data_IF_321033966288
#
_entry.id   IF_321033966288
#
_cell.length_a   1.000
_cell.length_b   1.000
_cell.length_c   1.000
_cell.angle_alpha   90.00
_cell.angle_beta   90.00
_cell.angle_gamma   90.00
#
_symmetry.space_group_name_H-M   'P 1'
#
loop_
_entity.id
_entity.type
_entity.pdbx_description
1 polymer ?
#
# COMPACT_ATOMS: atom_id res chain seq x y z
N UNK A 1 -39.22 10.79 24.75
CA UNK A 1 -39.35 10.47 23.31
C UNK A 1 -37.69 10.05 23.20
N UNK A 2 -37.71 9.23 22.53
CA UNK A 2 -35.92 9.03 22.45
C UNK A 2 -35.31 10.07 21.84
N UNK A 3 -34.32 10.22 22.61
CA UNK A 3 -33.36 11.36 22.07
C UNK A 3 -32.25 11.40 20.87
N UNK A 4 -32.64 12.22 20.17
CA UNK A 4 -31.75 11.96 18.73
C UNK A 4 -30.43 12.95 18.46
N UNK A 5 -29.84 12.27 17.71
CA UNK A 5 -28.56 13.30 17.33
C UNK A 5 -28.25 13.06 15.95
N UNK A 6 -28.02 14.54 15.27
CA UNK A 6 -27.96 14.86 13.77
C UNK A 6 -26.28 14.45 13.83
N UNK A 7 -25.93 13.67 12.94
CA UNK A 7 -24.37 13.19 12.56
C UNK A 7 -24.26 14.81 11.88
N UNK A 8 -23.16 15.39 12.39
CA UNK A 8 -22.34 16.68 11.29
C UNK A 8 -21.88 16.23 10.38
N UNK A 9 -21.64 15.55 9.53
CA UNK A 9 -20.87 15.19 8.36
C UNK A 9 -22.10 14.63 6.94
N UNK A 10 -23.08 13.64 7.83
CA UNK A 10 -24.35 13.48 6.70
C UNK A 10 -25.89 13.88 6.60
N UNK A 11 -25.77 14.55 7.90
CA UNK A 11 -26.88 14.82 8.68
C UNK A 11 -27.68 13.92 8.56
N UNK A 12 -27.70 12.43 9.09
CA UNK A 12 -28.68 11.70 9.07
C UNK A 12 -29.05 11.46 10.87
N UNK A 13 -30.09 11.08 11.01
CA UNK A 13 -30.04 10.99 12.51
C UNK A 13 -30.08 9.50 13.16
N UNK A 14 -29.13 9.77 14.10
CA UNK A 14 -28.43 8.84 15.06
C UNK A 14 -29.71 8.97 16.80
N UNK A 15 -29.55 7.77 17.26
CA UNK A 15 -30.01 7.19 18.42
C UNK A 15 -28.33 8.27 19.47
N UNK A 16 -29.21 8.89 20.69
CA UNK A 16 -28.23 9.59 21.12
C UNK A 16 -26.98 8.93 21.77
N UNK A 17 -27.26 7.60 21.90
CA UNK A 17 -26.39 6.37 22.84
C UNK A 17 -25.24 5.82 21.72
N UNK A 18 -25.19 6.50 20.68
CA UNK A 18 -24.30 6.24 18.89
C UNK A 18 -23.12 6.84 19.32
N UNK A 19 -22.36 6.41 19.20
CA UNK A 19 -20.79 6.91 19.39
C UNK A 19 -19.88 7.46 17.77
N UNK A 20 -20.88 6.80 16.57
CA UNK A 20 -20.76 6.97 15.19
C UNK A 20 -21.83 6.81 14.54
N UNK A 21 -21.82 7.62 13.35
CA UNK A 21 -23.30 7.40 12.56
C UNK A 21 -23.19 6.22 12.38
N UNK A 22 -24.48 5.69 12.19
CA UNK A 22 -24.73 4.21 11.07
C UNK A 22 -24.57 4.28 9.97
N UNK A 23 -25.00 5.50 9.32
CA UNK A 23 -24.57 5.43 7.40
C UNK A 23 -23.20 6.16 7.18
N UNK A 24 -22.46 7.17 8.12
CA UNK A 24 -20.99 7.38 7.11
C UNK A 24 -19.82 7.00 7.90
N UNK A 25 -20.06 5.94 9.12
CA UNK A 25 -19.58 5.82 10.36
C UNK A 25 -18.51 7.08 10.73
N UNK A 26 -19.06 8.45 10.58
CA UNK A 26 -18.51 9.30 11.40
C UNK A 26 -18.37 9.77 12.99
N UNK A 27 -17.79 10.25 13.46
CA UNK A 27 -18.27 10.58 15.06
C UNK A 27 -19.38 11.12 15.78
N UNK A 28 -20.58 11.12 16.45
CA UNK A 28 -20.96 11.66 16.65
C UNK A 28 -21.10 12.87 17.73
N UNK A 29 -20.94 12.50 18.42
CA UNK A 29 -20.10 13.15 19.85
C UNK A 29 -19.39 14.78 19.17
N UNK A 30 -19.44 16.13 19.91
CA UNK A 30 -18.66 16.76 19.81
C UNK A 30 -17.90 17.15 20.72
N UNK A 31 -17.11 16.38 21.61
CA UNK A 31 -16.27 16.06 22.01
C UNK A 31 -14.75 15.49 21.27
N UNK A 32 -15.20 15.82 20.20
CA UNK A 32 -13.79 15.63 19.18
C UNK A 32 -12.87 17.30 19.35
N UNK A 33 -12.49 18.01 20.51
CA UNK A 33 -11.58 19.01 20.22
C UNK A 33 -10.88 18.63 21.81
N UNK A 34 -10.14 17.72 21.92
CA UNK A 34 -8.57 17.80 22.01
C UNK A 34 -7.82 17.20 20.71
N UNK A 35 -7.65 18.87 19.87
CA UNK A 35 -7.23 19.31 18.92
C UNK A 35 -5.85 18.82 19.63
N UNK A 36 -5.08 17.58 19.70
CA UNK A 36 -3.57 17.53 19.79
C UNK A 36 -3.35 18.53 19.05
N UNK A 37 -2.29 19.64 19.22
CA UNK A 37 -1.34 20.50 18.88
C UNK A 37 -1.06 20.16 17.50
N UNK A 38 -1.66 20.75 16.09
CA UNK A 38 -1.53 20.03 14.98
C UNK A 38 -0.42 21.22 14.56
N UNK A 39 0.57 21.24 15.20
CA UNK A 39 2.03 21.79 14.52
C UNK A 39 2.15 20.18 13.91
N UNK A 40 2.95 20.62 13.13
CA UNK A 40 3.37 19.29 12.13
C UNK A 40 4.44 19.01 12.53
N UNK A 41 4.60 17.40 13.57
CA UNK A 41 5.88 17.28 14.24
C UNK A 41 6.51 17.21 12.97
N UNK A 42 7.95 18.07 13.53
CA UNK A 42 8.66 17.62 12.47
C UNK A 42 9.55 16.41 12.71
N UNK A 43 9.05 15.28 12.27
CA UNK A 43 9.31 13.74 12.34
C UNK A 43 10.97 14.02 11.14
N UNK A 44 11.35 13.21 11.13
CA UNK A 44 12.91 13.57 10.90
C UNK A 44 12.92 12.96 9.00
N UNK A 45 13.28 13.68 8.21
CA UNK A 45 13.48 13.56 6.80
C UNK A 45 14.59 12.25 6.80
N UNK A 46 15.36 12.15 7.81
CA UNK A 46 16.61 11.05 8.09
C UNK A 46 16.12 9.99 8.14
N UNK A 47 14.91 9.54 9.03
CA UNK A 47 14.39 7.87 9.07
C UNK A 47 13.99 7.63 7.57
N UNK A 48 13.21 8.50 6.52
CA UNK A 48 12.86 7.91 5.07
C UNK A 48 14.28 8.29 4.46
N UNK A 49 15.33 8.83 4.77
CA UNK A 49 16.57 8.85 3.60
C UNK A 49 17.26 7.59 4.10
N UNK A 50 17.34 7.20 5.36
CA UNK A 50 17.79 6.34 6.13
C UNK A 50 17.17 4.46 5.37
N UNK A 51 16.10 4.43 5.81
CA UNK A 51 15.30 3.54 4.56
C UNK A 51 15.49 3.38 3.32
N UNK A 52 15.64 4.57 3.12
CA UNK A 52 15.49 4.59 0.95
C UNK A 52 17.45 4.19 0.73
N UNK A 53 18.17 4.50 1.65
CA UNK A 53 19.57 4.38 1.30
C UNK A 53 19.81 2.64 1.60
N UNK A 54 18.48 2.21 2.79
CA UNK A 54 18.91 0.46 2.83
C UNK A 54 18.46 0.05 1.87
N UNK A 55 17.28 0.40 1.05
CA UNK A 55 16.86 0.04 0.05
C UNK A 55 17.50 -0.14 -1.48
N UNK A 56 18.46 1.11 -1.11
CA UNK A 56 19.74 0.96 -2.06
C UNK A 56 21.01 0.08 -2.26
N UNK A 57 21.12 -0.16 -0.84
CA UNK A 57 21.88 -1.21 -0.54
C UNK A 57 21.75 -2.41 -0.82
N UNK A 58 20.33 -2.98 -0.87
CA UNK A 58 20.08 -3.91 -1.17
C UNK A 58 20.00 -4.72 -2.44
N UNK A 59 19.57 -3.59 -3.29
CA UNK A 59 19.37 -3.29 -4.87
C UNK A 59 21.08 -3.36 -5.15
N UNK A 60 21.82 -2.80 -4.50
CA UNK A 60 23.33 -3.19 -5.11
C UNK A 60 23.52 -4.42 -4.75
N UNK A 61 23.53 -4.69 -3.71
CA UNK A 61 23.68 -6.19 -3.43
C UNK A 61 23.30 -7.20 -4.01
N UNK A 62 22.01 -7.13 -4.43
CA UNK A 62 21.12 -8.14 -5.36
C UNK A 62 21.23 -7.97 -6.71
N UNK A 63 22.01 -6.60 -6.99
CA UNK A 63 22.36 -6.49 -8.88
C UNK A 63 21.22 -6.02 -9.43
N UNK A 64 20.41 -5.31 -8.55
CA UNK A 64 19.46 -4.77 -8.96
C UNK A 64 19.47 -3.53 -9.68
N UNK A 65 18.31 -3.14 -10.94
CA UNK A 65 18.46 -1.56 -11.23
C UNK A 65 17.71 -0.65 -10.85
N UNK A 66 17.84 0.22 -9.96
CA UNK A 66 17.39 1.06 -8.97
C UNK A 66 16.77 2.77 -9.61
N UNK A 67 16.18 2.87 -9.64
CA UNK A 67 15.75 4.09 -10.36
C UNK A 67 15.15 5.15 -9.61
N UNK A 68 15.37 6.36 -8.88
CA UNK A 68 14.62 7.29 -8.24
C UNK A 68 13.55 7.59 -9.01
N UNK A 69 12.80 8.01 -8.61
CA UNK A 69 11.43 8.87 -9.25
C UNK A 69 10.60 9.89 -8.13
N UNK A 70 9.97 10.86 -8.63
CA UNK A 70 9.27 11.82 -7.85
C UNK A 70 8.38 11.17 -6.54
N UNK A 71 8.10 9.80 -6.78
CA UNK A 71 7.00 9.32 -5.90
C UNK A 71 7.80 8.41 -4.88
N UNK A 72 9.31 7.79 -5.13
CA UNK A 72 9.90 6.91 -4.17
C UNK A 72 11.15 6.28 -4.97
N UNK A 73 11.24 4.62 -5.27
CA UNK A 73 12.61 4.57 -5.33
C UNK A 73 11.26 3.22 -6.79
N UNK A 74 12.00 3.36 -7.78
CA UNK A 74 11.66 1.95 -8.75
C UNK A 74 12.55 0.60 -8.76
N UNK A 75 12.65 -0.31 -8.46
CA UNK A 75 13.35 -1.04 -8.55
C UNK A 75 13.31 -2.28 -9.44
N UNK A 76 14.23 -2.68 -10.41
CA UNK A 76 13.76 -3.85 -11.37
C UNK A 76 14.45 -4.98 -10.65
N UNK A 77 13.28 -5.93 -10.52
CA UNK A 77 13.46 -7.31 -10.27
C UNK A 77 13.88 -8.46 -11.45
N UNK A 78 14.89 -8.76 -11.76
CA UNK A 78 15.01 -9.96 -12.75
C UNK A 78 14.27 -11.47 -12.47
N UNK A 79 13.25 -11.57 -12.66
CA UNK A 79 12.67 -13.07 -12.74
C UNK A 79 13.03 -14.11 -13.95
N UNK A 80 14.03 -14.56 -13.64
CA UNK A 80 14.24 -15.68 -14.82
C UNK A 80 14.64 -15.16 -16.28
N UNK A 81 14.26 -15.21 -17.12
CA UNK A 81 14.72 -14.52 -18.32
C UNK A 81 13.43 -13.16 -18.50
N UNK A 82 12.56 -12.91 -17.63
CA UNK A 82 11.49 -12.00 -17.41
C UNK A 82 12.25 -10.58 -16.44
N UNK A 83 11.32 -9.65 -16.27
CA UNK A 83 11.65 -8.67 -15.35
C UNK A 83 10.75 -8.18 -15.15
N UNK A 84 10.32 -7.70 -13.53
CA UNK A 84 9.10 -7.00 -12.96
C UNK A 84 9.68 -5.45 -12.09
N UNK A 85 8.81 -4.91 -12.57
CA UNK A 85 9.27 -3.63 -11.81
C UNK A 85 8.33 -3.29 -10.38
N UNK A 86 9.06 -2.90 -9.49
CA UNK A 86 8.65 -2.80 -8.07
C UNK A 86 8.71 -1.54 -7.66
N UNK A 87 7.80 -0.72 -7.31
CA UNK A 87 7.61 0.77 -6.98
C UNK A 87 7.49 0.45 -5.59
N UNK A 88 8.24 1.42 -5.02
CA UNK A 88 8.41 1.76 -3.09
C UNK A 88 8.85 2.63 -3.09
N UNK A 89 8.08 3.38 -1.89
CA UNK A 89 7.34 4.39 -1.69
C UNK A 89 7.37 4.43 -0.42
N UNK A 90 7.98 5.59 0.31
CA UNK A 90 8.00 5.95 1.97
C UNK A 90 7.41 6.93 2.74
N UNK A 91 5.87 7.53 1.87
CA UNK A 91 5.61 8.39 2.42
C UNK A 91 3.83 8.10 2.95
N UNK A 92 3.73 6.63 3.17
CA UNK A 92 2.59 6.18 3.93
C UNK A 92 2.45 5.91 5.35
N UNK A 93 1.80 6.51 5.96
CA UNK A 93 1.31 5.69 7.73
C UNK A 93 0.28 4.68 7.65
N UNK A 94 0.68 3.99 8.84
CA UNK A 94 -0.42 3.53 9.38
C UNK A 94 -1.90 4.45 10.32
N UNK A 95 -2.78 3.74 10.90
CA UNK A 95 -3.61 4.08 11.26
C UNK A 95 -3.03 4.52 12.66
N UNK A 96 -1.95 4.24 12.90
CA UNK A 96 -1.29 4.48 14.63
C UNK A 96 -0.39 5.64 14.40
N UNK A 97 0.04 5.90 12.96
CA UNK A 97 0.90 7.01 12.80
C UNK A 97 2.17 6.65 12.38
N UNK A 98 2.95 5.37 12.25
CA UNK A 98 3.50 4.78 12.64
C UNK A 98 4.14 5.04 10.80
N UNK A 99 5.49 4.93 10.26
CA UNK A 99 5.72 5.26 8.79
C UNK A 99 5.51 4.20 8.49
N UNK A 100 5.24 3.61 7.01
CA UNK A 100 5.80 2.62 6.52
C UNK A 100 6.22 2.50 5.08
N UNK A 101 7.01 1.45 5.00
CA UNK A 101 7.25 1.41 3.42
C UNK A 101 6.36 0.41 3.01
N UNK A 102 5.63 1.01 1.69
CA UNK A 102 5.01 0.50 0.57
C UNK A 102 5.65 -0.01 -0.64
N UNK A 103 5.55 -1.69 -0.92
CA UNK A 103 6.10 -2.17 -2.38
C UNK A 103 4.48 -2.06 -2.88
N UNK A 104 4.71 -2.01 -4.32
CA UNK A 104 4.07 -2.09 -5.11
C UNK A 104 4.79 -2.36 -6.73
N UNK A 105 3.66 -4.04 -6.79
CA UNK A 105 3.95 -3.71 -8.41
C UNK A 105 2.78 -3.94 -9.17
N UNK A 106 3.02 -3.51 -10.83
CA UNK A 106 1.54 -3.65 -11.65
C UNK A 106 1.39 -5.12 -12.26
N UNK A 107 0.45 -5.92 -12.09
CA UNK A 107 0.54 -6.95 -12.89
C UNK A 107 -0.15 -6.91 -13.99
N UNK A 108 -1.28 -6.01 -15.01
CA UNK A 108 -2.07 -5.83 -15.95
C UNK A 108 -3.19 -5.03 -15.31
N UNK A 109 -3.72 -4.48 -16.88
CA UNK A 109 -5.01 -3.68 -16.54
C UNK A 109 -6.26 -4.21 -15.76
N UNK A 110 -6.60 -3.56 -15.36
CA UNK A 110 -7.90 -4.22 -14.23
C UNK A 110 -8.78 -4.97 -15.11
N UNK A 111 -9.43 -5.98 -14.80
CA UNK A 111 -10.66 -6.82 -15.40
C UNK A 111 -11.65 -7.24 -14.95
N UNK A 112 -13.06 -7.38 -14.38
CA UNK A 112 -13.48 -7.51 -13.01
C UNK A 112 -13.39 -9.06 -13.06
N UNK A 113 -13.27 -9.88 -14.37
CA UNK A 113 -13.49 -11.12 -14.35
C UNK A 113 -12.87 -12.09 -13.40
N UNK A 114 -11.91 -11.23 -13.08
CA UNK A 114 -10.40 -12.26 -12.29
C UNK A 114 -11.02 -12.04 -11.02
N UNK A 115 -11.90 -10.94 -10.41
CA UNK A 115 -11.66 -10.09 -8.92
C UNK A 115 -11.76 -11.28 -7.97
N UNK A 116 -12.81 -12.59 -7.81
CA UNK A 116 -13.38 -12.95 -6.92
C UNK A 116 -11.79 -14.67 -6.79
N UNK A 117 -11.29 -14.75 -7.97
CA UNK A 117 -9.76 -15.34 -8.00
C UNK A 117 -8.71 -15.03 -7.46
N UNK A 118 -8.04 -13.49 -7.53
CA UNK A 118 -7.36 -12.50 -6.92
C UNK A 118 -7.90 -12.64 -5.56
N UNK A 119 -9.05 -12.53 -5.21
CA UNK A 119 -9.04 -12.30 -3.64
C UNK A 119 -9.03 -13.68 -3.32
N UNK A 120 -9.16 -14.84 -3.96
CA UNK A 120 -8.79 -16.05 -2.88
C UNK A 120 -7.62 -16.65 -3.03
N UNK A 121 -6.68 -15.98 -3.86
CA UNK A 121 -4.97 -16.02 -3.66
C UNK A 121 -4.67 -15.48 -2.74
N UNK A 122 -5.30 -14.05 -2.20
CA UNK A 122 -5.07 -12.99 -1.25
C UNK A 122 -4.44 -14.44 -0.10
N UNK A 123 -5.76 -15.05 0.69
CA UNK A 123 -6.06 -16.08 1.74
C UNK A 123 -4.65 -17.09 1.50
N UNK A 124 -4.05 -17.36 0.14
CA UNK A 124 -3.11 -18.44 0.36
C UNK A 124 -1.25 -17.69 0.37
N UNK A 125 -1.94 -16.43 -0.09
CA UNK A 125 -0.19 -15.43 0.03
C UNK A 125 0.26 -15.18 1.20
N UNK A 126 1.58 -15.73 1.45
CA UNK A 126 2.39 -15.47 2.52
C UNK A 126 2.84 -13.89 2.24
N UNK A 127 3.43 -13.16 1.20
CA UNK A 127 3.61 -11.92 1.36
C UNK A 127 2.86 -11.21 0.17
N UNK A 128 2.65 -9.86 1.04
CA UNK A 128 1.46 -8.99 0.05
C UNK A 128 0.58 -9.46 -0.16
N UNK A 129 -0.62 -8.89 -1.06
CA UNK A 129 -2.15 -8.80 -1.56
C UNK A 129 -2.49 -8.09 -2.92
N UNK A 130 -3.39 -8.81 -3.34
CA UNK A 130 -3.50 -8.19 -5.10
C UNK A 130 -4.51 -7.07 -4.49
N UNK A 131 -4.59 -6.01 -5.06
CA UNK A 131 -5.33 -4.86 -4.95
C UNK A 131 -5.54 -4.22 -6.72
N UNK A 132 -6.42 -3.25 -6.36
CA UNK A 132 -6.82 -2.57 -7.49
C UNK A 132 -6.16 -0.73 -7.05
N UNK A 133 -5.58 -0.41 -7.85
CA UNK A 133 -4.89 0.74 -8.08
C UNK A 133 -4.83 1.25 -9.39
N UNK A 134 -5.40 2.80 -9.16
CA UNK A 134 -5.92 3.89 -10.55
C UNK A 134 -4.47 4.48 -10.41
N UNK A 135 -3.60 4.42 -12.53
CA UNK A 135 -2.64 4.81 -12.20
C UNK A 135 -2.61 5.58 -13.14
N UNK A 136 -2.68 6.97 -13.73
CA UNK A 136 -2.96 7.99 -14.78
C UNK A 136 -4.69 8.02 -15.01
N UNK A 137 -5.41 7.33 -14.19
CA UNK A 137 -6.93 7.51 -14.56
C UNK A 137 -7.48 6.14 -15.46
N UNK A 138 -6.50 5.00 -15.04
CA UNK A 138 -6.85 3.61 -15.76
C UNK A 138 -6.46 2.56 -14.44
N UNK A 139 -7.29 1.65 -14.27
CA UNK A 139 -7.47 1.04 -12.95
C UNK A 139 -6.17 -0.33 -13.79
N UNK A 140 -5.70 -0.73 -12.69
CA UNK A 140 -4.83 -1.97 -12.95
C UNK A 140 -4.95 -2.79 -12.10
N UNK A 141 -4.15 -4.09 -12.02
CA UNK A 141 -4.45 -5.00 -10.41
C UNK A 141 -3.09 -4.72 -10.57
N UNK A 142 -2.30 -4.67 -9.20
CA UNK A 142 -1.13 -4.50 -8.35
C UNK A 142 -1.12 -5.72 -7.33
N UNK A 143 0.37 -6.00 -6.97
CA UNK A 143 0.36 -6.43 -5.89
C UNK A 143 1.00 -5.53 -4.59
N UNK A 144 0.30 -5.37 -3.70
CA UNK A 144 1.40 -4.27 -2.98
C UNK A 144 1.44 -5.42 -1.32
N UNK A 145 2.53 -4.45 -0.85
CA UNK A 145 3.15 -4.97 0.54
C UNK A 145 3.31 -4.12 1.60
N UNK A 146 3.28 -3.96 2.59
CA UNK A 146 3.76 -2.67 3.47
C UNK A 146 4.15 -3.04 4.32
N UNK A 147 5.37 -2.51 5.01
CA UNK A 147 6.19 -3.07 5.92
C UNK A 147 6.52 -1.55 6.77
N UNK A 148 7.02 -1.75 8.35
CA UNK A 148 6.61 -0.69 9.23
C UNK A 148 8.21 -0.53 9.17
N UNK A 149 8.74 1.26 8.74
CA UNK A 149 9.70 1.65 8.65
C UNK A 149 10.90 1.11 9.71
N UNK A 150 9.98 1.05 11.13
CA UNK A 150 10.85 0.82 12.29
C UNK A 150 11.48 -0.48 12.31
N UNK A 151 10.78 -1.66 12.00
CA UNK A 151 11.15 -2.95 12.10
C UNK A 151 11.88 -3.17 11.02
N UNK A 152 11.73 -2.30 9.58
CA UNK A 152 12.54 -2.66 8.29
C UNK A 152 13.77 -3.36 8.68
N UNK A 153 14.06 -4.66 8.57
CA UNK A 153 15.83 -5.35 8.37
C UNK A 153 16.00 -5.38 6.67
N UNK A 154 17.43 -5.52 6.57
CA UNK A 154 17.81 -5.89 5.11
C UNK A 154 17.04 -7.38 4.20
N UNK A 155 17.38 -8.01 5.62
CA UNK A 155 16.44 -9.63 4.80
C UNK A 155 15.11 -9.30 4.39
N UNK A 156 14.27 -8.91 5.25
CA UNK A 156 12.80 -8.76 4.86
C UNK A 156 12.75 -7.66 3.79
N UNK A 157 13.17 -6.84 3.57
CA UNK A 157 12.93 -5.86 2.23
C UNK A 157 13.40 -6.56 1.53
N UNK A 158 14.28 -7.31 1.37
CA UNK A 158 15.08 -8.17 0.28
C UNK A 158 14.18 -9.39 -0.37
N UNK A 159 13.68 -9.87 1.13
CA UNK A 159 12.46 -10.90 0.76
C UNK A 159 11.16 -10.30 0.31
N UNK A 160 10.72 -9.31 0.74
CA UNK A 160 9.11 -8.14 0.38
C UNK A 160 9.70 -7.80 -1.22
N UNK A 161 10.80 -7.52 -1.99
CA UNK A 161 10.99 -7.04 -3.18
C UNK A 161 10.61 -8.39 -4.27
N UNK A 162 11.44 -9.33 -3.90
CA UNK A 162 11.64 -10.71 -4.39
C UNK A 162 10.16 -11.20 -4.25
N UNK A 163 9.70 -11.52 -3.27
CA UNK A 163 7.95 -12.10 -3.23
C UNK A 163 6.67 -11.24 -4.10
N UNK A 164 7.07 -9.91 -3.82
CA UNK A 164 5.97 -9.26 -4.46
C UNK A 164 6.47 -9.19 -6.02
N UNK A 165 7.73 -9.17 -6.58
CA UNK A 165 8.08 -8.96 -8.00
C UNK A 165 7.66 -11.02 -8.57
N UNK A 166 7.92 -11.76 -7.95
CA UNK A 166 7.56 -12.92 -8.30
C UNK A 166 5.67 -13.29 -8.43
N UNK A 167 5.24 -12.62 -7.39
CA UNK A 167 3.85 -12.92 -7.50
C UNK A 167 3.15 -11.87 -8.47
N UNK A 168 3.56 -10.68 -8.84
CA UNK A 168 3.18 -10.00 -10.23
C UNK A 168 3.41 -10.78 -11.42
N UNK A 169 4.43 -11.17 -11.35
CA UNK A 169 4.48 -11.85 -12.80
C UNK A 169 4.07 -12.99 -12.88
N UNK A 170 3.86 -13.91 -11.89
CA UNK A 170 2.80 -15.38 -12.21
C UNK A 170 1.45 -14.87 -12.39
N UNK A 171 0.72 -13.52 -12.14
CA UNK A 171 -0.44 -13.21 -12.65
C UNK A 171 -0.59 -12.56 -13.80
N UNK A 172 0.37 -11.59 -14.02
CA UNK A 172 1.14 -11.18 -15.27
C UNK A 172 1.08 -12.12 -16.47
N UNK A 173 1.41 -13.45 -16.15
CA UNK A 173 2.12 -14.42 -17.15
C UNK A 173 0.48 -15.11 -17.49
N UNK A 174 -0.65 -15.15 -16.50
CA UNK A 174 -1.74 -15.65 -16.49
C UNK A 174 -2.76 -14.91 -17.16
N UNK A 175 -2.49 -13.67 -16.90
CA UNK A 175 -3.62 -12.34 -17.42
C UNK A 175 -3.18 -11.84 -18.69
N UNK A 176 -2.11 -12.09 -18.96
CA UNK A 176 -1.61 -11.70 -20.46
C UNK A 176 -1.54 -13.01 -21.79
N UNK A 177 -1.38 -14.44 -21.04
CA UNK A 177 -1.22 -15.34 -21.85
C UNK A 177 0.17 -15.43 -22.08
N UNK A 178 1.58 -15.26 -21.37
CA UNK A 178 2.56 -14.80 -21.90
C UNK A 178 3.03 -13.83 -22.23
N UNK A 179 2.08 -12.85 -22.62
CA UNK A 179 2.92 -11.90 -23.11
C UNK A 179 3.28 -11.03 -22.07
N UNK A 180 4.41 -10.36 -22.22
CA UNK A 180 5.49 -9.22 -21.43
C UNK A 180 4.68 -7.99 -21.88
N UNK A 181 3.50 -7.49 -20.64
CA UNK A 181 3.10 -6.01 -20.84
C UNK A 181 4.19 -4.88 -20.79
N UNK A 182 5.30 -4.90 -20.35
CA UNK A 182 6.02 -4.32 -19.72
C UNK A 182 7.63 -4.52 -20.07
#
# INVERSE_FOLDING_TARGET
MPESVMCPACKFENALATRFCIQCGMSTSADATEAADLTPNPRPEMMREETAALLRRVAHESGYKCVDTKAGIRVTVPIGERKQRVHVTFNGQDDEGHDIISFISVCGEYNSKHNQRLLHFNSRMTYGAFAISTIKGNEYFVVCANQLAETADLAEIKKMLFEVACSADRIEDRLSGGKDVF
#
